data_IF_649417262759
#
_entry.id   IF_649417262759
#
_cell.length_a   1.000
_cell.length_b   1.000
_cell.length_c   1.000
_cell.angle_alpha   90.00
_cell.angle_beta   90.00
_cell.angle_gamma   90.00
#
_symmetry.space_group_name_H-M   'P 1'
#
loop_
_entity.id
_entity.type
_entity.pdbx_description
1 polymer ?
#
# COMPACT_ATOMS: atom_id res chain seq x y z
N UNK A 1 -9.23 18.57 -1.08
CA UNK A 1 -9.16 17.90 -0.48
C UNK A 1 -8.21 16.28 -1.27
N UNK A 2 -6.76 16.28 -1.63
CA UNK A 2 -6.19 15.35 -2.42
C UNK A 2 -6.46 13.95 -1.45
N UNK A 3 -6.93 13.17 -1.23
CA UNK A 3 -6.84 11.80 -0.42
C UNK A 3 -5.70 11.59 -2.02
N UNK A 4 -4.21 11.35 -1.44
CA UNK A 4 -2.83 11.11 -1.80
C UNK A 4 -2.98 9.95 -2.63
N UNK A 5 -3.09 10.72 -4.15
CA UNK A 5 -3.32 9.97 -5.42
C UNK A 5 -2.09 8.58 -5.42
N UNK A 6 -0.90 9.09 -4.90
CA UNK A 6 0.22 8.12 -5.07
C UNK A 6 -0.17 6.92 -3.83
N UNK A 7 -0.42 7.20 -2.49
CA UNK A 7 -0.94 6.25 -1.83
C UNK A 7 -2.16 5.03 -2.65
N UNK A 8 -2.78 5.86 -3.09
CA UNK A 8 -3.87 4.83 -3.88
C UNK A 8 -2.93 3.98 -5.25
N UNK A 9 -2.25 4.58 -5.95
CA UNK A 9 -1.44 4.21 -6.12
C UNK A 9 -0.36 2.88 -5.85
N UNK A 10 0.32 2.88 -5.14
CA UNK A 10 0.96 2.61 -4.74
C UNK A 10 0.50 0.92 -3.74
N UNK A 11 -1.05 0.62 -3.67
CA UNK A 11 -1.60 -0.35 -3.05
C UNK A 11 -2.51 -0.89 -4.22
N UNK A 12 -2.46 -0.32 -5.53
CA UNK A 12 -3.08 -0.96 -6.76
C UNK A 12 -1.70 -1.84 -7.02
N UNK A 13 -0.53 -0.75 -7.33
CA UNK A 13 0.92 -1.49 -7.49
C UNK A 13 0.92 -3.22 -6.73
N UNK A 14 1.28 -2.98 -5.64
CA UNK A 14 1.20 -4.22 -4.39
C UNK A 14 0.63 -4.84 -4.89
N UNK A 15 -1.29 -4.57 -5.10
CA UNK A 15 -2.05 -5.82 -5.48
C UNK A 15 -1.66 -6.72 -6.81
N UNK A 16 -0.98 -5.51 -7.98
CA UNK A 16 -1.01 -6.56 -9.25
C UNK A 16 0.59 -6.69 -9.13
N UNK A 17 1.20 -6.11 -8.41
CA UNK A 17 2.63 -7.55 -8.08
C UNK A 17 2.23 -9.24 -7.37
N UNK A 18 1.42 -9.08 -6.27
CA UNK A 18 0.77 -9.66 -5.81
C UNK A 18 0.29 -10.93 -6.90
N UNK A 19 -0.74 -10.63 -7.09
CA UNK A 19 -1.26 -11.44 -8.56
C UNK A 19 -0.17 -11.31 -9.31
N UNK A 20 0.62 -11.12 -9.85
CA UNK A 20 1.44 -11.68 -11.09
C UNK A 20 2.63 -12.12 -10.29
N UNK A 21 3.01 -12.67 -8.92
CA UNK A 21 3.12 -13.30 -8.13
C UNK A 21 2.65 -14.85 -8.07
N UNK A 22 1.53 -14.74 -7.73
CA UNK A 22 0.45 -15.96 -7.63
C UNK A 22 0.61 -16.75 -9.25
N UNK A 23 -0.01 -15.74 -9.84
CA UNK A 23 0.41 -16.51 -11.47
C UNK A 23 1.56 -17.54 -11.51
N UNK A 24 2.38 -16.96 -11.31
CA UNK A 24 3.78 -17.64 -11.45
C UNK A 24 4.40 -18.72 -10.40
N UNK A 25 3.38 -18.60 -9.13
CA UNK A 25 3.49 -19.44 -7.91
C UNK A 25 3.04 -20.83 -8.20
N UNK A 26 1.55 -20.50 -9.28
CA UNK A 26 0.65 -21.93 -9.99
C UNK A 26 1.21 -22.42 -11.18
N UNK A 27 2.16 -21.60 -11.80
CA UNK A 27 2.66 -22.16 -12.94
C UNK A 27 4.04 -23.06 -12.77
N UNK A 28 4.28 -23.56 -11.06
CA UNK A 28 4.86 -24.62 -11.30
C UNK A 28 5.98 -24.60 -10.35
N UNK A 29 6.68 -23.06 -10.45
CA UNK A 29 7.94 -22.68 -9.64
C UNK A 29 7.30 -21.97 -8.47
N UNK A 30 6.91 -22.92 -7.51
CA UNK A 30 6.10 -22.09 -5.91
C UNK A 30 7.25 -21.47 -5.28
N UNK A 31 8.51 -21.89 -5.34
CA UNK A 31 9.51 -21.18 -4.53
C UNK A 31 9.69 -19.24 -5.16
N UNK A 32 9.73 -19.34 -6.32
CA UNK A 32 9.98 -17.73 -7.28
C UNK A 32 8.10 -17.61 -6.82
N UNK A 33 6.90 -18.02 -7.03
CA UNK A 33 5.74 -17.45 -6.54
C UNK A 33 6.02 -16.70 -5.33
N UNK A 34 6.10 -17.99 -4.12
CA UNK A 34 6.10 -17.36 -3.01
C UNK A 34 6.95 -16.21 -2.93
N UNK A 35 8.36 -16.29 -3.32
CA UNK A 35 9.26 -14.88 -3.07
C UNK A 35 8.11 -13.71 -3.38
N UNK A 36 7.69 -13.56 -4.90
CA UNK A 36 7.16 -12.63 -5.63
C UNK A 36 5.91 -11.78 -4.71
N UNK A 37 5.07 -13.34 -4.10
CA UNK A 37 3.87 -12.73 -2.99
C UNK A 37 4.65 -12.21 -1.87
N UNK A 38 5.72 -12.63 -1.38
CA UNK A 38 6.02 -12.06 -0.32
C UNK A 38 6.71 -10.73 -0.23
N UNK A 39 7.13 -10.54 -1.50
CA UNK A 39 7.36 -9.25 -1.93
C UNK A 39 6.70 -7.82 -2.21
N UNK A 40 5.37 -8.33 -2.94
CA UNK A 40 4.26 -7.67 -2.97
C UNK A 40 3.53 -7.23 -1.08
N UNK A 41 3.33 -8.20 -0.60
CA UNK A 41 3.11 -8.12 0.98
C UNK A 41 4.01 -7.07 1.42
N UNK A 42 5.32 -6.99 1.13
CA UNK A 42 5.97 -6.16 1.83
C UNK A 42 5.69 -4.31 1.15
N UNK A 43 5.25 -4.85 0.07
CA UNK A 43 4.66 -3.15 -0.71
C UNK A 43 3.55 -2.60 -0.36
N UNK A 44 2.61 -3.60 -0.03
CA UNK A 44 1.31 -3.13 0.95
C UNK A 44 1.64 -2.98 2.40
N UNK A 45 2.58 -3.31 2.98
CA UNK A 45 3.21 -2.80 4.26
C UNK A 45 3.86 -1.55 3.95
N UNK A 46 4.55 -1.39 2.89
CA UNK A 46 4.88 0.06 2.64
C UNK A 46 4.14 1.05 2.75
N UNK A 47 3.04 0.29 1.83
CA UNK A 47 2.03 1.38 1.52
C UNK A 47 1.42 1.58 2.44
N UNK A 48 0.73 0.76 3.82
CA UNK A 48 0.15 1.10 4.81
C UNK A 48 0.76 1.89 5.73
N UNK A 49 2.29 1.91 5.63
CA UNK A 49 3.02 2.89 6.76
C UNK A 49 3.10 4.53 5.96
N UNK A 50 3.07 4.80 4.95
CA UNK A 50 2.88 5.76 4.17
C UNK A 50 1.33 6.46 4.66
N UNK A 51 0.39 5.29 4.42
CA UNK A 51 -1.29 5.93 4.71
C UNK A 51 -0.95 6.10 6.37
N UNK A 52 -0.46 5.35 7.06
CA UNK A 52 -0.48 5.38 8.20
C UNK A 52 0.09 6.99 8.93
N UNK A 53 1.57 7.05 8.21
CA UNK A 53 2.07 8.35 8.30
C UNK A 53 1.54 9.70 7.58
N UNK A 54 1.20 9.55 6.72
CA UNK A 54 -0.12 11.10 5.81
C UNK A 54 -1.45 10.97 6.69
N UNK A 55 -2.15 9.92 7.41
CA UNK A 55 -3.17 10.08 8.43
C UNK A 55 -2.42 10.58 9.70
N UNK A 56 -1.92 10.85 10.58
CA UNK A 56 -1.07 11.13 11.18
C UNK A 56 -0.68 12.76 10.61
N UNK A 57 -0.81 12.97 9.84
CA UNK A 57 -0.34 14.23 9.29
C UNK A 57 -1.85 15.15 8.83
N UNK A 58 -2.85 14.47 8.30
CA UNK A 58 -4.02 14.82 8.52
C UNK A 58 -4.90 15.02 9.89
N UNK A 59 -4.59 13.98 10.61
CA UNK A 59 -4.96 14.08 12.13
C UNK A 59 -4.87 15.42 12.60
N UNK A 60 -3.97 15.69 12.75
CA UNK A 60 -3.16 17.01 13.30
C UNK A 60 -3.98 18.20 12.48
N UNK A 61 -4.04 18.40 11.00
CA UNK A 61 -4.67 19.67 10.32
C UNK A 61 -5.85 19.53 10.34
N UNK A 62 -6.62 18.47 10.72
CA UNK A 62 -8.37 18.51 10.71
C UNK A 62 -8.53 19.12 12.44
N UNK A 63 -7.85 18.96 13.25
CA UNK A 63 -7.97 19.51 14.36
C UNK A 63 -7.71 20.92 14.84
N UNK A 64 -6.52 21.49 13.61
CA UNK A 64 -6.38 23.06 13.70
C UNK A 64 -7.09 23.55 12.93
N UNK A 65 -8.16 23.14 11.85
CA UNK A 65 -9.38 23.60 11.37
C UNK A 65 -10.45 24.09 12.26
N UNK A 66 -10.76 22.30 13.09
CA UNK A 66 -11.77 22.66 13.77
C UNK A 66 -11.90 23.56 15.12
N UNK A 67 -10.47 23.91 15.59
CA UNK A 67 -10.09 24.39 16.83
C UNK A 67 -10.18 26.28 16.28
N UNK A 68 -10.11 26.39 14.65
CA UNK A 68 -10.05 27.79 14.66
C UNK A 68 -11.44 28.38 13.60
N UNK A 69 -12.18 27.65 13.96
CA UNK A 69 -14.10 27.94 13.97
C UNK A 69 -14.77 28.32 14.94
#
# INVERSE_FOLDING_TARGET
MVVNGGIIALAFAGLFCFFAGVYLSATGNRTTGIALMAMGLIFQVLCLRQLKAARKGQLEQKDIDDAGR
#
